data_IF_118176230821
#
_entry.id   IF_118176230821
#
_cell.length_a   1.000
_cell.length_b   1.000
_cell.length_c   1.000
_cell.angle_alpha   90.00
_cell.angle_beta   90.00
_cell.angle_gamma   90.00
#
_symmetry.space_group_name_H-M   'P 1'
#
loop_
_entity.id
_entity.type
_entity.pdbx_description
1 polymer ?
#
# COMPACT_ATOMS: atom_id res chain seq x y z
N UNK A 1 -10.93 27.12 3.21
CA UNK A 1 -10.57 25.51 2.63
C UNK A 1 -9.90 25.29 1.72
N UNK A 2 -8.62 24.40 1.86
CA UNK A 2 -8.00 24.03 0.47
C UNK A 2 -8.60 23.25 -0.53
N UNK A 3 -9.13 23.84 -1.54
CA UNK A 3 -10.06 23.23 -2.76
C UNK A 3 -9.68 21.95 -2.73
N UNK A 4 -10.63 20.91 -3.38
CA UNK A 4 -10.02 19.87 -3.79
C UNK A 4 -10.01 19.81 -5.65
N UNK A 5 -8.54 19.99 -6.03
CA UNK A 5 -7.74 20.63 -6.74
C UNK A 5 -7.85 19.13 -7.91
N UNK A 6 -8.06 19.54 -8.89
CA UNK A 6 -8.09 18.42 -10.20
C UNK A 6 -7.06 17.41 -10.07
N UNK A 7 -5.36 17.66 -9.75
CA UNK A 7 -4.20 17.09 -9.58
C UNK A 7 -4.87 15.97 -8.52
N UNK A 8 -5.46 16.54 -7.57
CA UNK A 8 -5.57 15.21 -6.46
C UNK A 8 -6.69 14.44 -7.24
N UNK A 9 -7.13 14.36 -7.47
CA UNK A 9 -8.39 13.48 -8.26
C UNK A 9 -7.77 12.75 -8.87
N UNK A 10 -6.92 13.22 -9.85
CA UNK A 10 -5.60 12.32 -10.70
C UNK A 10 -5.08 11.24 -10.47
N UNK A 11 -4.40 11.80 -8.68
CA UNK A 11 -3.58 11.46 -8.41
C UNK A 11 -4.15 10.12 -7.34
N UNK A 12 -5.38 9.96 -6.47
CA UNK A 12 -6.21 9.46 -6.44
C UNK A 12 -6.38 8.40 -7.51
N UNK A 13 -6.57 8.59 -8.42
CA UNK A 13 -7.26 7.10 -9.54
C UNK A 13 -6.19 6.96 -10.26
N UNK A 14 -4.93 7.12 -9.88
CA UNK A 14 -3.42 6.81 -10.27
C UNK A 14 -3.27 6.00 -9.19
N UNK A 15 -3.57 6.02 -8.00
CA UNK A 15 -3.20 5.15 -6.94
C UNK A 15 -3.74 3.71 -6.59
N UNK A 16 -5.34 4.24 -6.87
CA UNK A 16 -6.44 3.27 -6.99
C UNK A 16 -5.75 1.91 -8.05
N UNK A 17 -5.19 2.73 -9.16
CA UNK A 17 -4.81 1.87 -10.28
C UNK A 17 -3.43 0.76 -9.59
N UNK A 18 -2.92 1.32 -8.59
CA UNK A 18 -1.39 0.49 -8.48
C UNK A 18 -1.83 0.11 -7.04
N UNK A 19 -3.08 -0.32 -6.75
CA UNK A 19 -3.24 -1.20 -5.53
C UNK A 19 -2.56 -2.67 -5.97
N UNK A 20 -2.87 -3.35 -6.74
CA UNK A 20 -2.57 -4.39 -6.64
C UNK A 20 -1.10 -4.55 -6.69
N UNK A 21 -0.65 -3.67 -7.20
CA UNK A 21 1.07 -3.72 -7.16
C UNK A 21 1.00 -3.30 -6.27
N UNK A 22 0.87 -2.41 -5.09
CA UNK A 22 1.38 -1.63 -3.71
C UNK A 22 1.29 -3.54 -2.87
N UNK A 23 0.10 -3.95 -2.88
CA UNK A 23 -0.30 -5.56 -2.30
C UNK A 23 1.18 -6.17 -2.38
N UNK A 24 1.48 -6.70 -3.66
CA UNK A 24 2.72 -7.87 -4.47
C UNK A 24 3.71 -7.10 -3.57
N UNK A 25 4.08 -5.88 -3.75
CA UNK A 25 5.50 -5.42 -3.24
C UNK A 25 5.41 -5.81 -1.80
N UNK A 26 4.47 -5.27 -1.50
CA UNK A 26 4.29 -5.93 0.23
C UNK A 26 4.48 -7.08 0.62
N UNK A 27 4.04 -7.74 0.14
CA UNK A 27 4.41 -8.93 -0.24
C UNK A 27 5.40 -9.59 0.03
N UNK A 28 6.20 -9.50 -1.23
CA UNK A 28 7.39 -9.84 -1.59
C UNK A 28 8.36 -9.39 -0.15
N UNK A 29 8.45 -8.23 -0.01
CA UNK A 29 8.92 -7.24 1.13
C UNK A 29 9.09 -8.25 2.34
N UNK A 30 7.34 -8.74 2.44
CA UNK A 30 7.69 -9.83 3.67
C UNK A 30 8.21 -11.09 3.46
N UNK A 31 8.12 -11.59 2.72
CA UNK A 31 9.20 -12.62 2.01
C UNK A 31 10.60 -12.31 2.35
N UNK A 32 11.28 -11.26 1.86
CA UNK A 32 12.75 -10.59 1.95
C UNK A 32 12.55 -10.39 3.82
N UNK A 33 12.00 -9.94 4.21
CA UNK A 33 11.83 -9.92 6.14
C UNK A 33 11.94 -11.10 6.77
N UNK A 34 10.90 -12.25 6.00
CA UNK A 34 11.29 -13.84 6.25
C UNK A 34 12.89 -13.97 6.59
N UNK A 35 13.37 -14.01 5.39
CA UNK A 35 14.65 -14.81 4.93
C UNK A 35 15.60 -13.98 5.66
N UNK A 36 15.44 -12.93 5.69
CA UNK A 36 16.26 -11.89 7.04
C UNK A 36 16.53 -12.34 8.61
N UNK A 37 15.02 -12.47 9.11
CA UNK A 37 15.17 -12.80 10.64
C UNK A 37 15.36 -14.53 10.63
N UNK A 38 15.15 -15.14 9.54
CA UNK A 38 15.71 -16.61 9.79
C UNK A 38 17.21 -16.63 9.35
N UNK A 39 17.95 -15.70 8.88
CA UNK A 39 19.36 -15.72 8.88
C UNK A 39 19.45 -14.96 10.06
N UNK A 40 19.04 -14.05 10.72
CA UNK A 40 19.90 -12.98 11.78
C UNK A 40 19.52 -14.30 13.06
N UNK A 41 18.27 -15.13 13.22
CA UNK A 41 18.23 -16.45 13.90
C UNK A 41 19.54 -17.03 13.72
N UNK A 42 19.63 -17.91 12.90
CA UNK A 42 20.91 -18.72 12.41
C UNK A 42 22.04 -17.44 13.09
N UNK A 43 22.65 -16.61 12.96
CA UNK A 43 23.36 -15.71 13.88
C UNK A 43 22.92 -15.61 15.45
N UNK A 44 22.22 -15.99 15.87
CA UNK A 44 21.83 -16.33 17.44
C UNK A 44 22.45 -17.43 17.57
N UNK A 45 23.35 -17.36 18.79
CA UNK A 45 23.84 -18.42 18.94
C UNK A 45 23.41 -19.30 20.07
N UNK A 46 23.21 -20.70 19.63
CA UNK A 46 22.63 -21.59 20.69
C UNK A 46 23.30 -21.75 22.02
N UNK A 47 23.06 -21.21 23.30
CA UNK A 47 23.32 -21.85 24.57
C UNK A 47 24.81 -20.66 25.44
N UNK A 48 24.65 -20.85 26.81
CA UNK A 48 25.05 -20.34 27.67
C UNK A 48 26.62 -21.62 28.05
N UNK A 49 27.58 -21.70 27.74
CA UNK A 49 28.81 -22.76 27.99
C UNK A 49 29.97 -21.55 28.11
N UNK A 50 30.79 -21.79 29.47
CA UNK A 50 31.56 -21.10 29.92
C UNK A 50 32.89 -21.92 28.65
N UNK A 51 33.18 -21.70 27.70
CA UNK A 51 34.55 -21.64 26.87
C UNK A 51 34.74 -20.75 26.33
N UNK A 52 36.65 -19.87 26.96
CA UNK A 52 37.03 -18.63 26.25
C UNK A 52 37.71 -19.64 25.48
N UNK A 53 37.20 -19.43 24.25
CA UNK A 53 38.67 -19.80 23.30
C UNK A 53 39.34 -18.50 22.44
N UNK A 54 41.03 -18.70 22.87
CA UNK A 54 41.65 -17.91 22.34
C UNK A 54 41.72 -17.25 21.23
N UNK A 55 41.01 -17.80 19.88
CA UNK A 55 41.09 -17.73 19.25
C UNK A 55 39.93 -17.36 18.47
N UNK A 56 38.66 -16.65 19.08
CA UNK A 56 37.70 -15.90 18.94
C UNK A 56 37.89 -15.15 17.69
N UNK A 57 37.42 -15.43 16.27
CA UNK A 57 36.91 -14.91 15.47
C UNK A 57 36.25 -13.90 15.28
N UNK A 58 36.59 -12.02 15.17
CA UNK A 58 36.09 -10.84 15.35
C UNK A 58 34.81 -11.23 15.73
N UNK A 59 33.81 -11.07 16.75
CA UNK A 59 32.63 -11.06 16.92
C UNK A 59 31.73 -10.35 15.78
N UNK A 60 32.47 -9.46 14.98
CA UNK A 60 31.96 -8.69 13.82
C UNK A 60 32.04 -9.06 12.34
N UNK A 61 32.59 -10.64 12.55
CA UNK A 61 32.84 -11.05 11.09
C UNK A 61 31.60 -11.85 10.71
N UNK A 62 30.29 -11.67 11.39
CA UNK A 62 29.09 -12.61 10.86
C UNK A 62 27.91 -10.79 10.57
N UNK A 63 27.82 -11.07 9.25
CA UNK A 63 26.96 -10.41 8.50
C UNK A 63 26.01 -9.61 9.09
N UNK A 64 26.45 -9.76 10.51
CA UNK A 64 24.55 -9.24 11.47
C UNK A 64 24.37 -8.00 11.74
N UNK A 65 25.27 -7.00 11.30
CA UNK A 65 24.75 -5.27 11.23
C UNK A 65 24.14 -5.23 9.85
N UNK A 66 24.90 -5.48 8.76
CA UNK A 66 24.43 -5.80 7.44
C UNK A 66 22.74 -6.25 6.91
N UNK A 67 22.82 -7.55 8.17
CA UNK A 67 21.22 -7.97 8.10
C UNK A 67 20.62 -6.78 9.17
N UNK A 68 21.00 -6.58 9.76
CA UNK A 68 19.79 -5.92 10.71
C UNK A 68 20.10 -4.17 9.74
N UNK A 69 20.84 -3.28 9.16
CA UNK A 69 20.77 -2.52 8.36
C UNK A 69 20.00 -3.14 7.30
N UNK A 70 19.84 -4.23 6.45
CA UNK A 70 18.97 -4.42 5.67
C UNK A 70 17.46 -4.66 5.92
N UNK A 71 17.20 -5.40 7.42
CA UNK A 71 15.99 -5.28 7.76
C UNK A 71 15.32 -4.23 8.09
N UNK A 72 15.90 -2.92 8.40
CA UNK A 72 15.32 -1.65 8.87
C UNK A 72 15.47 -1.28 7.00
N UNK A 73 15.96 -1.29 6.29
CA UNK A 73 15.86 -0.57 5.04
C UNK A 73 14.49 -0.83 4.35
N UNK A 74 14.36 -2.46 4.50
CA UNK A 74 13.08 -3.44 4.25
C UNK A 74 12.06 -2.80 4.74
N UNK A 75 11.91 -2.44 5.83
CA UNK A 75 10.26 -2.20 6.98
C UNK A 75 10.57 -0.85 6.27
N UNK A 76 11.37 0.21 6.28
CA UNK A 76 10.97 1.72 5.64
C UNK A 76 10.53 1.60 4.42
N UNK A 77 10.69 0.78 3.57
CA UNK A 77 9.55 0.51 2.34
C UNK A 77 8.60 -0.15 2.43
N UNK A 78 8.31 -1.11 3.21
CA UNK A 78 7.00 -1.70 3.99
C UNK A 78 6.03 -0.72 3.81
N UNK A 79 6.96 0.11 4.92
CA UNK A 79 5.72 1.26 5.79
C UNK A 79 5.30 2.33 4.45
N UNK A 80 6.22 2.59 3.26
CA UNK A 80 5.42 3.62 2.83
C UNK A 80 4.84 3.01 1.89
N UNK A 81 4.68 1.69 1.52
CA UNK A 81 3.50 0.57 0.65
C UNK A 81 2.18 0.58 1.55
N UNK A 82 2.52 0.33 2.46
CA UNK A 82 1.08 0.61 4.18
C UNK A 82 0.87 1.56 4.10
N UNK A 83 1.15 3.23 3.82
CA UNK A 83 1.19 4.16 3.99
C UNK A 83 -0.05 4.12 2.63
N UNK A 84 0.64 4.27 1.23
CA UNK A 84 0.12 4.36 0.28
C UNK A 84 -1.43 3.05 0.06
N UNK A 85 -1.12 2.07 0.27
CA UNK A 85 -2.51 0.87 0.46
C UNK A 85 -3.53 1.69 1.81
N UNK A 86 -3.14 2.21 2.67
CA UNK A 86 -4.08 2.84 3.92
C UNK A 86 -4.68 3.84 3.05
N UNK A 87 -4.17 4.59 2.52
CA UNK A 87 -5.07 5.37 1.62
C UNK A 87 -5.92 5.57 0.63
N UNK A 88 -5.45 4.56 0.11
CA UNK A 88 -6.62 3.84 -0.94
C UNK A 88 -7.59 3.71 -0.31
N UNK A 89 -7.44 2.80 0.47
CA UNK A 89 -8.32 2.15 1.37
C UNK A 89 -9.28 2.93 2.07
N UNK A 90 -9.16 4.13 2.57
CA UNK A 90 -9.69 5.14 3.34
C UNK A 90 -10.70 5.90 2.53
N UNK A 91 -9.87 6.01 0.98
CA UNK A 91 -11.04 6.37 0.21
C UNK A 91 -12.07 5.64 -0.31
N UNK A 92 -12.03 4.28 -0.66
CA UNK A 92 -12.80 3.60 -0.95
C UNK A 92 -13.90 3.13 0.05
N UNK A 93 -13.51 2.86 1.09
CA UNK A 93 -14.46 3.17 2.53
C UNK A 93 -15.28 4.06 2.81
N UNK A 94 -14.44 5.40 2.30
CA UNK A 94 -15.21 6.97 2.24
C UNK A 94 -16.69 6.65 1.19
N UNK A 95 -16.15 6.38 0.18
CA UNK A 95 -17.17 6.08 -0.97
C UNK A 95 -18.12 5.16 -0.63
N UNK A 96 -18.16 3.85 -0.49
CA UNK A 96 -18.45 2.90 0.19
C UNK A 96 -19.38 3.02 1.33
N UNK A 97 -19.47 3.90 2.36
CA UNK A 97 -20.28 4.58 3.06
C UNK A 97 -21.23 5.92 2.22
N UNK A 98 -20.44 6.26 1.36
CA UNK A 98 -21.85 7.23 0.47
C UNK A 98 -22.41 6.47 -0.27
N UNK A 99 -22.16 5.77 -1.07
CA UNK A 99 -23.11 4.84 -2.35
C UNK A 99 -22.21 3.07 -2.53
N UNK A 100 -23.11 2.28 -2.10
CA UNK A 100 -22.33 0.70 -2.36
C UNK A 100 -22.54 0.96 -3.96
N UNK A 101 -23.18 1.56 -4.98
CA UNK A 101 -23.15 1.39 -6.48
C UNK A 101 -21.82 2.43 -6.54
N UNK A 102 -21.25 3.36 -6.31
CA UNK A 102 -20.36 4.07 -6.55
C UNK A 102 -19.15 3.54 -6.16
N UNK A 103 -19.15 3.09 -5.01
CA UNK A 103 -17.70 1.96 -4.70
C UNK A 103 -17.45 0.93 -5.59
N UNK A 104 -18.68 0.18 -6.22
CA UNK A 104 -18.55 -1.44 -7.00
C UNK A 104 -18.07 -0.32 -8.35
N UNK A 105 -18.60 0.91 -8.88
CA UNK A 105 -18.36 1.63 -10.18
C UNK A 105 -16.79 1.47 -10.13
N UNK A 106 -15.96 2.54 -8.85
CA UNK A 106 -14.92 2.99 -9.22
C UNK A 106 -14.44 1.58 -8.70
N UNK A 107 -14.39 0.90 -8.16
CA UNK A 107 -14.08 -0.73 -8.03
C UNK A 107 -13.46 -1.50 -9.03
N UNK A 108 -14.87 -1.38 -10.17
CA UNK A 108 -14.19 -1.94 -11.46
C UNK A 108 -13.25 -1.34 -12.56
N UNK A 109 -13.55 0.07 -12.06
CA UNK A 109 -13.05 1.14 -12.90
C UNK A 109 -11.46 1.36 -13.13
N UNK A 110 -11.16 1.24 -11.45
CA UNK A 110 -10.04 1.60 -11.19
C UNK A 110 -9.19 0.72 -10.83
N UNK A 111 -9.81 -0.30 -9.93
CA UNK A 111 -8.74 -1.31 -9.29
C UNK A 111 -9.08 -2.42 -9.91
N UNK A 112 -9.69 -2.73 -10.94
CA UNK A 112 -9.75 -4.37 -11.80
C UNK A 112 -9.17 -3.70 -13.22
N UNK A 113 -9.40 -2.17 -12.97
CA UNK A 113 -8.86 -1.66 -14.34
C UNK A 113 -9.88 -2.24 -15.49
N UNK A 114 -10.81 -2.34 -15.71
CA UNK A 114 -11.79 -3.18 -17.10
C UNK A 114 -11.83 -1.63 -17.87
N UNK A 115 -12.31 -1.79 -18.99
CA UNK A 115 -12.61 -1.61 -20.18
C UNK A 115 -13.67 -0.29 -20.10
N UNK A 116 -13.22 1.16 -19.88
CA UNK A 116 -15.04 1.74 -19.94
C UNK A 116 -15.55 1.36 -21.06
N UNK A 117 -16.05 0.50 -22.04
CA UNK A 117 -16.67 -0.31 -22.57
C UNK A 117 -17.54 -1.14 -21.97
N UNK A 118 -16.56 -2.16 -20.88
CA UNK A 118 -17.36 -3.04 -19.90
C UNK A 118 -18.28 -2.80 -18.95
N UNK A 119 -17.55 -1.66 -18.75
CA UNK A 119 -18.01 -0.20 -17.36
C UNK A 119 -19.28 0.08 -17.49
N UNK A 120 -19.80 0.59 -18.96
CA UNK A 120 -20.73 1.10 -19.82
C UNK A 120 -22.10 0.13 -19.67
N UNK A 121 -21.46 -1.27 -19.78
CA UNK A 121 -22.52 -1.79 -19.90
C UNK A 121 -22.69 -2.67 -18.97
N UNK A 122 -22.11 -2.55 -17.53
CA UNK A 122 -22.44 -2.91 -16.85
C UNK A 122 -22.73 -2.48 -15.24
N UNK A 123 -22.60 -1.36 -15.46
CA UNK A 123 -23.43 0.37 -14.94
C UNK A 123 -24.14 0.96 -15.30
N UNK A 124 -24.75 0.71 -16.58
CA UNK A 124 -25.57 1.03 -17.81
C UNK A 124 -25.53 2.84 -17.49
N UNK A 125 -24.21 3.25 -17.87
CA UNK A 125 -24.13 4.46 -18.24
C UNK A 125 -23.28 4.74 -19.79
N UNK A 126 -23.50 5.89 -19.87
CA UNK A 126 -22.82 6.25 -21.56
C UNK A 126 -20.74 6.05 -21.54
N UNK A 127 -20.30 5.12 -22.09
CA UNK A 127 -19.11 5.23 -21.90
C UNK A 127 -18.08 6.63 -22.32
N UNK A 128 -18.43 7.71 -22.92
CA UNK A 128 -17.59 8.76 -22.42
C UNK A 128 -17.97 9.69 -21.14
N UNK A 129 -19.34 9.05 -20.28
CA UNK A 129 -19.43 10.04 -18.91
C UNK A 129 -18.93 8.86 -17.82
N UNK A 130 -18.12 8.04 -18.23
CA UNK A 130 -17.27 6.87 -17.28
C UNK A 130 -16.34 8.18 -16.49
N UNK A 131 -15.66 8.76 -17.37
CA UNK A 131 -14.04 9.36 -16.48
C UNK A 131 -15.07 11.00 -15.84
N UNK A 132 -15.95 11.32 -16.05
CA UNK A 132 -16.62 12.30 -15.44
C UNK A 132 -16.80 11.73 -14.33
N UNK A 133 -17.93 10.58 -14.45
CA UNK A 133 -18.33 9.86 -13.30
C UNK A 133 -17.28 9.43 -11.97
N UNK A 134 -16.22 8.99 -12.57
CA UNK A 134 -14.93 8.50 -11.95
C UNK A 134 -14.62 9.86 -10.90
N UNK A 135 -14.76 11.09 -11.46
CA UNK A 135 -14.14 12.30 -10.79
C UNK A 135 -14.90 13.31 -10.43
N UNK A 136 -16.35 13.11 -10.76
CA UNK A 136 -17.17 13.34 -9.19
C UNK A 136 -17.27 12.64 -8.18
N UNK A 137 -17.33 11.30 -8.32
CA UNK A 137 -17.35 10.24 -7.07
C UNK A 137 -16.14 10.59 -6.39
N UNK A 138 -15.34 10.70 -6.79
CA UNK A 138 -13.80 10.77 -5.92
C UNK A 138 -13.54 11.50 -5.47
N UNK A 139 -14.02 13.48 -5.81
CA UNK A 139 -14.21 14.77 -5.50
C UNK A 139 -14.93 14.78 -4.77
N UNK A 140 -16.65 13.60 -4.46
CA UNK A 140 -16.82 13.76 -3.26
C UNK A 140 -16.69 13.34 -2.41
N UNK A 141 -15.77 12.42 -2.22
CA UNK A 141 -15.30 11.37 -1.52
C UNK A 141 -14.03 12.38 -0.43
N UNK A 142 -13.15 12.86 -1.25
CA UNK A 142 -12.18 14.02 -0.82
C UNK A 142 -12.50 15.20 -0.26
N UNK A 143 -13.54 15.42 -0.50
CA UNK A 143 -14.34 16.51 0.42
C UNK A 143 -14.98 15.85 1.49
N UNK A 144 -15.48 15.00 1.60
CA UNK A 144 -16.35 14.25 2.90
C UNK A 144 -15.03 14.10 4.02
N UNK A 145 -13.60 13.28 3.59
CA UNK A 145 -12.76 13.11 3.98
C UNK A 145 -12.09 14.59 4.86
N UNK A 146 -12.04 15.63 3.87
CA UNK A 146 -11.61 17.04 4.64
C UNK A 146 -12.69 17.76 5.84
N UNK A 147 -13.57 17.27 5.36
CA UNK A 147 -14.76 17.28 6.35
C UNK A 147 -14.69 17.05 7.80
N UNK A 148 -14.11 15.53 8.05
CA UNK A 148 -14.05 14.48 9.24
C UNK A 148 -12.84 15.04 9.53
N UNK A 149 -11.50 15.72 8.82
CA UNK A 149 -10.48 16.26 9.73
C UNK A 149 -10.61 17.85 10.70
N UNK A 150 -11.63 18.63 10.35
CA UNK A 150 -11.90 19.76 11.11
C UNK A 150 -13.08 19.80 12.36
N UNK A 151 -13.28 18.44 12.38
CA UNK A 151 -14.08 18.11 13.68
C UNK A 151 -13.34 17.39 14.77
#
# INVERSE_FOLDING_TARGET
>A
MKEVTKEDVQFIIKELRFLDYYNKCKDDINEQLYVVAYKLQGVSSTAIKKVVLENARNPYQNNKIELLEQEGELMKERNRYDEAINLIQKVLETIRETSESDYQFIYDACVLRMTDYKISQIHYCHKNSVWDRKVRIIKKALKKQKSRKNV
#
